data_IF_277017021035
#
_entry.id   IF_277017021035
#
_cell.length_a   1.000
_cell.length_b   1.000
_cell.length_c   1.000
_cell.angle_alpha   90.00
_cell.angle_beta   90.00
_cell.angle_gamma   90.00
#
_symmetry.space_group_name_H-M   'P 1'
#
loop_
_entity.id
_entity.type
_entity.pdbx_description
1 polymer ?
#
# COMPACT_ATOMS: atom_id res chain seq x y z
N UNK A 1 47.44 -8.42 -1.21
CA UNK A 1 47.09 -7.77 -3.27
C UNK A 1 45.96 -8.91 -3.59
N UNK A 2 44.90 -8.77 -2.98
CA UNK A 2 43.91 -9.53 -3.64
C UNK A 2 43.36 -8.98 -4.87
N UNK A 3 43.59 -9.79 -5.52
CA UNK A 3 42.65 -9.32 -7.21
C UNK A 3 41.01 -9.79 -7.40
N UNK A 4 40.52 -9.27 -6.87
CA UNK A 4 38.92 -9.75 -7.01
C UNK A 4 38.36 -9.75 -8.16
N UNK A 5 38.00 -11.02 -9.31
CA UNK A 5 37.58 -10.89 -10.42
C UNK A 5 36.15 -10.91 -9.98
N UNK A 6 35.15 -9.87 -9.78
CA UNK A 6 33.93 -10.26 -10.11
C UNK A 6 33.26 -10.14 -11.35
N UNK A 7 32.96 -11.32 -11.93
CA UNK A 7 32.70 -11.38 -12.91
C UNK A 7 30.80 -10.71 -13.05
N UNK A 8 31.31 -9.49 -13.52
CA UNK A 8 30.02 -8.96 -14.19
C UNK A 8 29.47 -9.70 -15.12
N UNK A 9 28.48 -10.65 -15.48
CA UNK A 9 27.94 -11.12 -16.28
C UNK A 9 26.81 -10.20 -17.11
N UNK A 10 27.27 -9.92 -18.35
CA UNK A 10 26.53 -8.41 -18.81
C UNK A 10 25.36 -9.58 -19.94
N UNK A 11 24.80 -10.50 -19.43
CA UNK A 11 23.63 -10.93 -19.28
C UNK A 11 22.59 -11.22 -18.94
N UNK A 12 22.60 -10.54 -17.75
CA UNK A 12 21.55 -9.92 -16.64
C UNK A 12 20.38 -8.56 -16.91
N UNK A 13 21.01 -8.18 -18.27
CA UNK A 13 19.95 -7.77 -19.22
C UNK A 13 19.00 -8.53 -19.22
N UNK A 14 17.69 -9.03 -18.77
CA UNK A 14 16.80 -9.66 -19.11
C UNK A 14 16.16 -8.95 -20.36
N UNK A 15 16.05 -9.58 -21.55
CA UNK A 15 15.59 -9.34 -22.42
C UNK A 15 14.09 -9.34 -22.43
N UNK A 16 13.22 -8.85 -21.53
CA UNK A 16 12.44 -8.54 -21.89
C UNK A 16 11.36 -8.88 -23.27
N UNK A 17 11.28 -10.10 -23.71
CA UNK A 17 11.53 -10.18 -24.81
C UNK A 17 9.92 -10.13 -24.92
N UNK A 18 9.39 -9.21 -25.93
CA UNK A 18 8.37 -9.23 -26.45
C UNK A 18 7.67 -10.33 -27.48
N UNK A 19 7.55 -11.03 -26.29
CA UNK A 19 6.70 -12.46 -26.64
C UNK A 19 5.38 -11.73 -26.07
N UNK A 20 4.77 -11.54 -27.22
CA UNK A 20 2.86 -11.62 -27.20
C UNK A 20 2.60 -12.79 -26.24
N UNK A 21 2.23 -12.21 -25.10
CA UNK A 21 1.72 -13.12 -24.05
C UNK A 21 0.44 -13.37 -24.49
N UNK A 22 -0.06 -13.90 -25.95
CA UNK A 22 -1.26 -13.60 -26.22
C UNK A 22 -2.44 -14.87 -25.41
N UNK A 23 -1.87 -15.97 -25.33
CA UNK A 23 -2.33 -17.24 -24.23
C UNK A 23 -2.14 -16.69 -22.77
N UNK A 24 -3.65 -17.35 -22.34
CA UNK A 24 -3.51 -16.99 -20.20
C UNK A 24 -2.76 -17.72 -19.85
N UNK A 25 -2.23 -18.80 -20.48
CA UNK A 25 -1.35 -19.58 -19.41
C UNK A 25 -0.21 -18.73 -19.48
N UNK A 26 0.99 -18.58 -20.37
CA UNK A 26 1.83 -17.60 -20.81
C UNK A 26 1.64 -16.35 -19.40
N UNK A 27 0.67 -16.09 -20.06
CA UNK A 27 0.67 -14.61 -18.53
C UNK A 27 0.27 -15.35 -17.18
N UNK A 28 -0.23 -15.87 -17.07
CA UNK A 28 -0.23 -16.60 -15.41
C UNK A 28 1.32 -17.34 -15.39
N UNK A 29 1.42 -18.45 -16.10
CA UNK A 29 2.92 -18.25 -16.03
C UNK A 29 3.99 -17.19 -15.50
N UNK A 30 4.00 -15.83 -16.21
CA UNK A 30 5.12 -14.52 -16.29
C UNK A 30 4.19 -14.31 -15.06
N UNK A 31 3.38 -14.03 -14.64
CA UNK A 31 2.99 -13.53 -13.07
C UNK A 31 3.31 -14.57 -12.03
N UNK A 32 3.49 -15.90 -11.98
CA UNK A 32 3.86 -16.65 -11.45
C UNK A 32 5.24 -16.91 -10.92
N UNK A 33 5.91 -16.71 -12.36
CA UNK A 33 7.55 -16.29 -11.98
C UNK A 33 7.95 -15.27 -11.15
N UNK A 34 7.29 -13.99 -11.87
CA UNK A 34 7.28 -12.58 -10.70
C UNK A 34 6.66 -12.67 -9.33
N UNK A 35 6.30 -13.54 -8.94
CA UNK A 35 5.57 -13.08 -7.67
C UNK A 35 6.37 -14.35 -6.84
N UNK A 36 7.41 -14.50 -7.10
CA UNK A 36 8.30 -15.53 -5.63
C UNK A 36 8.25 -16.79 -6.39
N UNK A 37 7.14 -17.10 -7.59
CA UNK A 37 7.62 -18.61 -8.46
C UNK A 37 6.29 -19.26 -8.45
N UNK A 38 6.38 -20.16 -9.29
CA UNK A 38 4.81 -20.67 -9.46
C UNK A 38 4.35 -21.33 -8.57
N UNK A 39 5.12 -22.36 -7.30
CA UNK A 39 4.74 -22.67 -6.53
C UNK A 39 4.21 -21.90 -5.37
N UNK A 40 4.84 -21.22 -4.76
CA UNK A 40 4.54 -19.38 -4.09
C UNK A 40 2.97 -18.79 -4.55
N UNK A 41 3.17 -19.26 -5.95
CA UNK A 41 1.90 -18.31 -6.72
C UNK A 41 0.68 -19.22 -6.45
N UNK A 42 0.94 -20.66 -6.54
CA UNK A 42 -0.11 -21.68 -6.57
C UNK A 42 -0.77 -21.67 -4.85
N UNK A 43 0.37 -21.25 -4.24
CA UNK A 43 -0.17 -21.22 -2.56
C UNK A 43 -0.86 -20.62 -2.72
N UNK A 44 -0.74 -19.17 -2.25
CA UNK A 44 -1.48 -17.92 -2.70
C UNK A 44 -2.79 -17.84 -2.91
N UNK A 45 -3.19 -18.98 -4.05
CA UNK A 45 -4.67 -19.09 -4.59
C UNK A 45 -5.07 -20.10 -4.13
N UNK A 46 -4.37 -20.79 -3.32
CA UNK A 46 -5.01 -21.88 -2.49
C UNK A 46 -5.27 -23.17 -3.66
N UNK A 47 -4.57 -23.25 -4.55
CA UNK A 47 -4.12 -24.38 -5.23
C UNK A 47 -2.89 -24.83 -4.71
N UNK A 48 -3.64 -26.31 -4.89
CA UNK A 48 -2.04 -27.03 -5.27
C UNK A 48 -1.13 -27.07 -6.29
N UNK A 49 -0.14 -27.07 -6.18
CA UNK A 49 1.12 -26.84 -7.46
C UNK A 49 1.03 -27.45 -8.49
N UNK A 50 1.28 -29.15 -8.14
CA UNK A 50 0.61 -30.19 -9.23
C UNK A 50 -0.55 -30.21 -9.96
N UNK A 51 -1.20 -29.63 -9.60
CA UNK A 51 -2.90 -29.31 -10.29
C UNK A 51 -2.73 -27.76 -10.94
N UNK A 52 -2.03 -27.01 -10.34
CA UNK A 52 -1.99 -25.48 -10.74
C UNK A 52 -1.24 -25.77 -12.05
N UNK A 53 0.12 -26.25 -12.24
CA UNK A 53 1.25 -26.35 -12.82
C UNK A 53 0.61 -27.30 -14.36
N UNK A 54 -0.18 -28.54 -14.20
CA UNK A 54 -0.98 -28.88 -14.88
C UNK A 54 -1.92 -27.75 -15.84
N UNK A 55 -2.76 -26.85 -15.58
CA UNK A 55 -3.32 -26.25 -16.13
C UNK A 55 -2.62 -24.81 -17.23
N UNK A 56 -0.65 -24.53 -16.52
CA UNK A 56 -0.38 -24.20 -17.52
C UNK A 56 0.25 -24.46 -18.74
N UNK A 57 -0.73 -25.04 -19.81
CA UNK A 57 -0.45 -25.15 -20.97
C UNK A 57 -1.67 -24.45 -22.20
N UNK A 58 -1.71 -24.40 -23.32
CA UNK A 58 -2.27 -24.51 -24.18
C UNK A 58 -3.88 -25.04 -24.28
N UNK A 59 -3.75 -26.14 -23.82
CA UNK A 59 -4.59 -27.43 -23.87
C UNK A 59 -5.28 -27.04 -22.54
N UNK A 60 -4.93 -26.58 -21.53
CA UNK A 60 -5.77 -27.04 -19.95
C UNK A 60 -5.78 -25.60 -19.41
N UNK A 61 -5.71 -24.46 -20.02
CA UNK A 61 -5.76 -23.13 -19.17
C UNK A 61 -7.32 -22.87 -19.12
N UNK A 62 -8.21 -23.54 -20.24
CA UNK A 62 -9.66 -23.51 -19.52
C UNK A 62 -9.79 -23.03 -18.20
N UNK A 63 -8.87 -24.11 -17.59
CA UNK A 63 -9.03 -24.14 -15.44
C UNK A 63 -8.62 -23.07 -15.37
N UNK A 64 -7.92 -22.15 -15.68
CA UNK A 64 -7.33 -20.99 -15.23
C UNK A 64 -8.11 -19.63 -15.50
N UNK A 65 -9.14 -20.01 -15.75
CA UNK A 65 -10.21 -18.52 -16.16
C UNK A 65 -11.30 -18.33 -14.55
N UNK A 66 -11.50 -19.70 -13.84
CA UNK A 66 -12.38 -19.95 -12.64
C UNK A 66 -11.32 -19.19 -11.81
N UNK A 67 -9.92 -19.37 -11.76
CA UNK A 67 -9.00 -18.67 -10.58
C UNK A 67 -8.81 -17.38 -10.83
N UNK A 68 -8.68 -16.81 -12.02
CA UNK A 68 -8.49 -15.35 -12.00
C UNK A 68 -8.72 -14.60 -11.27
N UNK A 69 -10.33 -14.26 -10.41
CA UNK A 69 -10.37 -13.29 -9.55
C UNK A 69 -9.60 -13.95 -8.25
N UNK A 70 -9.54 -14.63 -8.17
CA UNK A 70 -8.35 -15.27 -6.89
C UNK A 70 -7.25 -14.99 -6.93
N UNK A 71 -6.89 -14.57 -8.47
CA UNK A 71 -5.50 -14.07 -8.63
C UNK A 71 -5.26 -12.64 -8.27
N UNK A 72 -6.32 -11.97 -8.61
CA UNK A 72 -6.21 -10.33 -8.93
C UNK A 72 -6.12 -9.99 -7.20
N UNK A 73 -7.52 -11.32 -6.37
CA UNK A 73 -7.41 -10.65 -4.86
C UNK A 73 -5.93 -10.95 -3.81
N UNK A 74 -5.57 -12.04 -4.29
CA UNK A 74 -3.77 -12.27 -3.78
C UNK A 74 -3.28 -11.44 -4.48
N UNK A 75 -3.00 -11.18 -5.80
CA UNK A 75 -1.74 -10.20 -5.77
C UNK A 75 -2.55 -8.68 -6.40
N UNK A 76 -3.38 -7.77 -5.67
CA UNK A 76 -3.61 -6.35 -6.10
C UNK A 76 -3.00 -5.64 -6.78
N UNK A 77 -1.63 -5.97 -7.22
CA UNK A 77 -0.95 -5.12 -8.13
C UNK A 77 -1.02 -5.62 -9.76
N UNK A 78 -1.55 -6.57 -9.70
CA UNK A 78 -1.31 -7.33 -10.97
C UNK A 78 -2.42 -6.75 -11.92
N UNK A 79 -1.79 -6.49 -13.24
CA UNK A 79 -3.17 -5.84 -14.31
C UNK A 79 -3.78 -6.53 -14.76
N UNK A 80 -5.55 -6.18 -13.87
CA UNK A 80 -6.66 -6.94 -14.62
C UNK A 80 -6.54 -7.20 -16.06
N UNK A 81 -6.47 -5.88 -16.83
CA UNK A 81 -6.31 -6.04 -18.41
C UNK A 81 -5.28 -6.95 -19.06
N UNK A 82 -4.26 -6.50 -18.47
CA UNK A 82 -3.39 -7.76 -18.76
C UNK A 82 -3.51 -8.95 -18.75
N UNK A 83 -4.14 -9.52 -17.20
CA UNK A 83 -4.01 -10.39 -17.25
C UNK A 83 -5.14 -11.63 -18.10
N UNK A 84 -6.62 -10.88 -18.35
CA UNK A 84 -7.56 -10.88 -18.80
C UNK A 84 -7.25 -10.55 -20.51
N UNK A 85 -6.43 -9.94 -21.11
CA UNK A 85 -6.96 -9.40 -22.63
C UNK A 85 -5.35 -9.68 -23.37
N UNK A 86 -4.81 -9.78 -22.12
CA UNK A 86 -2.92 -9.74 -22.95
C UNK A 86 -2.33 -8.54 -23.15
N UNK A 87 -2.88 -7.14 -22.53
CA UNK A 87 -3.20 -6.11 -23.14
C UNK A 87 -2.10 -4.88 -22.35
N UNK A 88 -1.64 -3.85 -22.55
CA UNK A 88 -0.90 -2.82 -21.27
C UNK A 88 0.08 -4.37 -20.36
N UNK A 89 1.00 -2.97 -19.24
CA UNK A 89 1.98 -3.46 -18.45
C UNK A 89 1.07 -4.56 -17.43
N UNK A 90 2.17 -5.64 -16.99
CA UNK A 90 1.37 -6.90 -16.43
C UNK A 90 1.48 -6.23 -14.83
N UNK A 91 2.14 -5.33 -14.63
CA UNK A 91 1.87 -4.84 -13.21
C UNK A 91 1.20 -3.23 -13.12
N UNK A 92 0.79 -2.93 -11.97
CA UNK A 92 0.23 -1.22 -11.97
C UNK A 92 0.49 -1.03 -10.30
N UNK A 93 0.92 0.02 -10.69
CA UNK A 93 1.59 0.65 -9.18
C UNK A 93 2.86 -0.20 -8.55
N UNK A 94 3.80 -0.06 -9.38
CA UNK A 94 4.70 -1.32 -9.07
C UNK A 94 5.94 -0.19 -7.76
N UNK A 95 5.98 -0.87 -7.15
CA UNK A 95 6.97 0.24 -5.96
C UNK A 95 5.83 1.26 -4.76
N UNK A 96 4.42 1.00 -5.24
CA UNK A 96 3.35 1.78 -4.21
C UNK A 96 3.29 0.40 -3.20
N UNK A 97 3.52 0.86 -2.00
CA UNK A 97 2.78 0.54 -0.65
C UNK A 97 0.96 0.24 -1.19
N UNK A 98 0.43 -1.14 -0.50
CA UNK A 98 -1.11 -1.38 -1.15
C UNK A 98 -1.74 -0.96 -0.33
N UNK A 99 -1.30 -0.11 0.74
CA UNK A 99 -2.11 0.82 1.64
C UNK A 99 -2.43 2.23 0.98
N UNK A 100 -1.39 2.31 -0.17
CA UNK A 100 -1.86 3.77 -0.90
C UNK A 100 -2.16 3.85 -2.26
N UNK A 101 -3.13 4.56 -2.55
CA UNK A 101 -2.87 4.72 -4.00
C UNK A 101 -2.00 4.63 -4.88
N UNK A 102 -2.39 3.85 -6.58
CA UNK A 102 -1.51 4.04 -6.95
C UNK A 102 -0.92 5.47 -7.55
N UNK A 103 0.05 6.12 -7.50
CA UNK A 103 0.36 7.17 -8.02
C UNK A 103 -0.18 7.87 -9.53
N UNK A 104 -0.58 8.80 -9.52
CA UNK A 104 -1.35 9.11 -10.87
C UNK A 104 -0.34 8.84 -12.18
N UNK A 105 0.90 9.54 -12.02
CA UNK A 105 2.38 9.21 -13.01
C UNK A 105 2.41 7.56 -13.61
N UNK A 106 2.13 6.67 -12.31
CA UNK A 106 2.15 5.42 -12.91
C UNK A 106 0.66 4.77 -13.93
N UNK A 107 0.43 5.27 -13.65
CA UNK A 107 -1.42 5.31 -14.05
C UNK A 107 -0.97 5.48 -15.62
N UNK A 108 -0.54 6.66 -15.45
CA UNK A 108 -0.47 7.65 -16.69
C UNK A 108 0.48 6.84 -17.69
N UNK A 109 1.74 6.42 -16.62
CA UNK A 109 2.41 5.88 -17.80
C UNK A 109 2.24 4.37 -18.46
N UNK A 110 1.57 3.72 -17.71
CA UNK A 110 0.82 2.22 -18.04
C UNK A 110 -0.39 2.63 -18.91
N UNK A 111 -1.03 4.03 -19.51
CA UNK A 111 -1.95 4.70 -20.09
C UNK A 111 -1.00 4.75 -21.31
N UNK A 112 0.14 5.36 -21.27
CA UNK A 112 0.81 5.41 -22.74
C UNK A 112 1.59 4.39 -23.46
N UNK A 113 1.51 3.06 -22.32
CA UNK A 113 2.42 1.87 -23.24
C UNK A 113 1.06 1.44 -23.79
N UNK A 114 -0.07 1.85 -23.51
CA UNK A 114 -1.59 0.95 -23.99
C UNK A 114 -1.65 1.70 -25.13
N UNK A 115 -1.45 3.16 -25.29
CA UNK A 115 -1.76 3.90 -26.08
C UNK A 115 -0.29 3.71 -27.72
N UNK A 116 0.22 3.42 -27.14
CA UNK A 116 1.58 3.46 -28.20
C UNK A 116 1.85 1.73 -28.97
N UNK A 117 0.95 0.98 -28.20
CA UNK A 117 0.42 0.29 -29.15
C UNK A 117 -0.86 -0.20 -29.74
N UNK A 118 -2.01 0.70 -28.89
CA UNK A 118 -3.37 1.08 -29.90
C UNK A 118 -3.22 1.77 -30.83
N UNK A 119 -2.64 1.96 -32.14
CA UNK A 119 -2.53 2.22 -33.57
C UNK A 119 -4.04 3.48 -33.63
N UNK A 120 -4.46 4.34 -34.20
CA UNK A 120 -5.22 4.77 -35.45
C UNK A 120 -5.74 5.88 -33.86
N UNK A 121 -7.31 6.27 -34.35
CA UNK A 121 -7.74 6.94 -33.52
C UNK A 121 -8.02 6.76 -31.48
N UNK A 122 -7.92 5.66 -31.61
CA UNK A 122 -7.92 5.46 -30.31
C UNK A 122 -6.62 5.28 -29.16
N UNK A 123 -5.67 5.20 -30.12
CA UNK A 123 -3.95 6.34 -29.48
C UNK A 123 -3.85 7.52 -29.09
N UNK A 124 -4.63 8.63 -30.36
CA UNK A 124 -5.07 9.95 -29.87
C UNK A 124 -5.50 10.31 -29.05
N UNK A 125 -6.94 9.57 -28.81
CA UNK A 125 -7.27 9.97 -27.67
C UNK A 125 -7.09 9.53 -26.28
N UNK A 126 -6.15 8.50 -26.00
CA UNK A 126 -5.48 8.14 -25.07
C UNK A 126 -4.27 9.24 -24.77
N UNK A 127 -3.43 9.31 -25.83
CA UNK A 127 -2.65 10.63 -25.25
C UNK A 127 -2.91 11.49 -25.40
N UNK A 128 -3.94 12.32 -25.19
CA UNK A 128 -5.19 13.60 -25.04
C UNK A 128 -5.38 13.18 -23.84
N UNK A 129 -6.10 12.32 -22.83
CA UNK A 129 -6.17 12.03 -21.57
C UNK A 129 -5.11 11.98 -21.00
N UNK A 130 -4.19 11.49 -21.41
CA UNK A 130 -2.86 11.29 -20.38
C UNK A 130 -2.03 12.85 -20.67
N UNK A 131 -2.15 13.23 -21.08
CA UNK A 131 -1.50 14.97 -21.11
C UNK A 131 -2.50 15.88 -20.48
N UNK A 132 -4.11 15.68 -20.56
CA UNK A 132 -4.93 16.22 -19.53
C UNK A 132 -4.34 15.79 -18.11
N UNK A 133 -4.15 14.34 -17.84
CA UNK A 133 -3.84 14.32 -16.35
C UNK A 133 -3.07 14.77 -15.59
N UNK A 134 -1.64 14.79 -17.08
CA UNK A 134 -0.45 15.43 -16.85
C UNK A 134 -0.64 17.05 -16.43
N UNK A 135 -1.23 17.36 -17.36
CA UNK A 135 -1.40 19.05 -16.29
C UNK A 135 -2.63 19.35 -15.25
N UNK A 136 -3.17 18.48 -15.17
CA UNK A 136 -4.00 18.54 -13.99
C UNK A 136 -2.86 18.28 -12.61
N UNK A 137 -2.37 17.29 -12.84
CA UNK A 137 -1.34 16.82 -11.93
C UNK A 137 0.14 17.59 -11.54
N UNK A 138 0.05 18.49 -12.74
CA UNK A 138 1.55 19.78 -12.55
C UNK A 138 0.64 21.17 -11.94
N UNK A 139 -0.82 20.87 -12.05
CA UNK A 139 -1.60 22.46 -11.37
C UNK A 139 -1.98 21.69 -9.96
N UNK A 140 -1.84 20.63 -9.44
CA UNK A 140 -1.87 19.92 -8.14
C UNK A 140 -0.60 20.99 -7.32
N UNK A 141 -0.20 21.67 -6.97
CA UNK A 141 1.25 21.91 -6.29
C UNK A 141 1.04 21.33 -4.82
N UNK A 142 2.28 20.47 -4.74
CA UNK A 142 2.88 19.53 -3.64
C UNK A 142 2.98 20.55 -2.18
N UNK A 143 3.04 22.67 -3.22
CA UNK A 143 3.49 23.03 -2.23
C UNK A 143 2.40 23.92 -1.05
N UNK A 144 1.05 23.62 -1.71
CA UNK A 144 -0.38 24.02 -1.10
C UNK A 144 -0.57 22.91 0.64
N UNK A 145 -0.35 21.34 0.06
CA UNK A 145 -0.82 20.66 1.19
C UNK A 145 0.57 20.72 2.42
N UNK A 146 1.57 20.92 1.85
CA UNK A 146 2.94 20.87 2.55
C UNK A 146 2.72 22.45 3.56
N UNK A 147 2.61 23.14 3.61
CA UNK A 147 2.15 24.63 4.01
C UNK A 147 1.33 24.44 4.86
N UNK A 148 0.16 24.33 4.47
CA UNK A 148 -0.69 23.34 5.07
C UNK A 148 -0.68 22.21 6.54
N UNK A 149 -0.02 22.02 5.99
CA UNK A 149 0.45 20.21 6.87
C UNK A 149 1.13 20.67 7.93
N UNK A 150 2.13 22.05 7.65
CA UNK A 150 3.23 22.16 8.86
C UNK A 150 2.57 23.03 9.61
N UNK A 151 1.19 24.09 8.45
CA UNK A 151 0.82 24.76 10.10
C UNK A 151 -0.18 24.16 10.86
N UNK A 152 -0.59 23.12 10.60
CA UNK A 152 -1.04 21.94 11.64
C UNK A 152 -0.80 20.79 11.99
N UNK A 153 0.32 20.85 12.50
CA UNK A 153 1.53 20.32 12.62
C UNK A 153 1.68 20.82 13.99
N UNK A 154 1.87 22.21 13.65
CA UNK A 154 2.94 23.29 14.60
C UNK A 154 1.93 23.83 15.65
N UNK A 155 0.25 23.43 15.49
CA UNK A 155 -0.94 24.00 15.77
C UNK A 155 -1.20 22.71 16.76
N UNK A 156 -0.87 21.46 16.62
CA UNK A 156 -1.31 20.09 17.21
C UNK A 156 0.20 20.32 18.10
N UNK A 157 1.55 20.78 18.07
CA UNK A 157 2.67 21.05 18.50
C UNK A 157 2.12 21.77 19.88
N UNK A 158 1.29 23.14 19.68
CA UNK A 158 1.24 24.03 20.24
C UNK A 158 0.04 23.82 21.21
N UNK A 159 -1.15 22.38 21.15
CA UNK A 159 -2.26 22.43 21.41
C UNK A 159 -1.91 21.22 22.37
N UNK A 160 -1.01 20.53 22.15
CA UNK A 160 -0.32 19.21 23.09
C UNK A 160 0.51 20.22 24.46
N UNK A 161 1.26 20.91 23.63
CA UNK A 161 1.96 21.92 24.94
C UNK A 161 0.87 22.31 26.07
N UNK A 162 -0.08 22.82 25.70
CA UNK A 162 -0.83 23.61 26.46
C UNK A 162 -1.82 22.69 27.36
N UNK A 163 -1.97 21.40 26.23
CA UNK A 163 -2.63 20.48 27.36
C UNK A 163 -1.60 19.86 28.95
N UNK A 164 -0.41 19.64 28.11
CA UNK A 164 0.68 19.20 29.58
C UNK A 164 0.92 20.49 30.39
N UNK A 165 0.73 21.73 29.65
CA UNK A 165 0.45 22.52 31.11
C UNK A 165 -0.46 23.03 32.11
N UNK A 166 -2.09 22.43 32.14
CA UNK A 166 -3.12 22.58 32.08
C UNK A 166 -3.31 21.20 33.00
N UNK A 167 -2.75 19.71 32.86
CA UNK A 167 -2.29 18.68 33.50
C UNK A 167 -1.51 18.89 34.70
N UNK A 168 -0.41 19.48 34.32
CA UNK A 168 0.82 19.87 35.39
C UNK A 168 0.35 20.50 36.68
N UNK A 169 -0.93 22.10 35.86
CA UNK A 169 -1.52 22.67 37.27
C UNK A 169 -2.30 21.94 37.63
N UNK A 170 -3.22 21.22 37.29
CA UNK A 170 -4.21 20.10 37.84
C UNK A 170 -3.80 19.29 38.93
N UNK A 171 -2.19 18.86 38.55
CA UNK A 171 -1.86 18.17 39.39
C UNK A 171 -0.98 18.67 40.71
N UNK A 172 -0.77 20.05 40.52
CA UNK A 172 -0.80 21.11 41.32
C UNK A 172 -1.56 21.48 42.67
N UNK A 173 -2.83 21.67 42.05
CA UNK A 173 -3.96 22.21 42.63
C UNK A 173 -4.41 20.81 43.54
N UNK A 174 -4.42 20.13 42.61
CA UNK A 174 -4.70 18.56 43.84
C UNK A 174 -3.82 18.07 44.59
N UNK A 175 -2.62 18.57 44.55
CA UNK A 175 -1.53 18.08 45.23
C UNK A 175 -1.75 19.51 46.76
N UNK A 176 -1.83 21.10 46.66
CA UNK A 176 -2.14 22.09 47.33
C UNK A 176 -3.81 21.65 48.14
N UNK A 177 -4.59 20.74 46.96
CA UNK A 177 -5.76 20.76 48.23
C UNK A 177 -6.08 19.39 49.03
N UNK A 178 -4.73 18.43 48.73
CA UNK A 178 -4.49 17.29 49.41
C UNK A 178 -3.89 17.72 50.83
N UNK A 179 -2.83 19.30 51.04
CA UNK A 179 -2.39 19.80 51.93
C UNK A 179 -3.24 20.24 52.94
N UNK A 180 -4.49 20.89 52.99
CA UNK A 180 -5.46 21.22 53.38
C UNK A 180 -6.44 20.29 54.21
N UNK A 181 -6.55 19.12 54.06
CA UNK A 181 -7.56 18.42 54.76
C UNK A 181 -7.69 18.00 56.22
N UNK A 182 -7.83 18.52 57.30
CA UNK A 182 -7.61 18.33 59.07
C UNK A 182 -7.75 17.07 58.82
N UNK A 183 -7.03 16.33 59.86
CA UNK A 183 -7.04 15.20 60.40
C UNK A 183 -8.63 15.20 61.32
N UNK A 184 -9.38 14.31 60.81
CA UNK A 184 -10.86 14.64 61.82
C UNK A 184 -10.00 13.60 63.21
N UNK A 185 -9.58 14.19 64.21
CA UNK A 185 -9.53 13.19 65.64
C UNK A 185 -10.76 12.71 65.78
N UNK A 186 -10.21 11.35 66.53
CA UNK A 186 -11.18 10.05 66.75
C UNK A 186 -12.02 10.47 68.02
N UNK A 187 -13.01 10.54 67.72
CA UNK A 187 -14.30 10.59 69.10
C UNK A 187 -14.23 9.52 69.91
N UNK A 188 -13.51 9.36 70.96
CA UNK A 188 -13.66 8.96 72.06
C UNK A 188 -15.33 9.02 72.77
N UNK A 189 -15.72 7.97 72.78
CA UNK A 189 -17.53 8.04 73.57
C UNK A 189 -16.63 6.98 74.59
N UNK A 190 -16.34 7.67 75.94
CA UNK A 190 -16.58 7.66 77.18
C UNK A 190 -17.52 6.98 77.67
N UNK A 191 -18.02 5.89 78.69
CA UNK A 191 -19.18 5.55 79.63
C UNK A 191 -19.31 7.18 80.50
N UNK A 192 -20.88 6.77 80.48
CA UNK A 192 -21.13 7.31 82.05
C UNK A 192 -22.57 6.87 82.25
N UNK A 193 -23.12 6.45 83.69
CA UNK A 193 -24.38 6.08 83.96
C UNK A 193 -24.65 7.10 84.64
N UNK A 194 -25.47 6.70 85.27
CA UNK A 194 -26.53 7.12 86.19
C UNK A 194 -27.24 8.48 85.94
N UNK A 195 -28.92 8.38 86.06
CA UNK A 195 -29.75 8.58 87.52
C UNK A 195 -30.01 10.11 87.65
N UNK A 196 -30.93 10.70 87.90
CA UNK A 196 -32.75 9.91 88.72
C UNK A 196 -33.45 10.53 87.67
#
# INVERSE_FOLDING_TARGET
MYDSYIFVNADSEMKMNRTNNSELYERVTAAGKFFGGLPAFAEMIGVQYRTFHAYLSAKRQHNLWPLLPTMLEAFPRLSRQWLYFGEGPMLIGHGTPLDRPVPLQEIAAAAEAMAAEAGGTWGDVLTYIVDAARAEGEKREPVADSRQIQDLQEKLLAAQAKIIQLQDELLTRQKEGHAGAPKAAPARIGDSAARL
#
